data_IF_134759396227
#
_entry.id   IF_134759396227
#
_cell.length_a   1.000
_cell.length_b   1.000
_cell.length_c   1.000
_cell.angle_alpha   90.00
_cell.angle_beta   90.00
_cell.angle_gamma   90.00
#
_symmetry.space_group_name_H-M   'P 1'
#
loop_
_entity.id
_entity.type
_entity.pdbx_description
1 polymer ?
#
# COMPACT_ATOMS: atom_id res chain seq x y z
N UNK A 1 18.78 0.29 -3.52
CA UNK A 1 17.22 0.94 -3.93
C UNK A 1 16.91 2.48 -3.83
N UNK A 2 17.28 3.47 -5.28
CA UNK A 2 17.64 4.78 -4.89
C UNK A 2 16.74 5.60 -6.23
N UNK A 3 15.74 4.70 -6.61
CA UNK A 3 14.71 4.78 -7.47
C UNK A 3 13.70 6.02 -6.80
N UNK A 4 12.57 6.41 -7.68
CA UNK A 4 11.87 7.72 -6.85
C UNK A 4 11.02 6.42 -6.58
N UNK A 5 10.82 5.47 -7.12
CA UNK A 5 9.43 4.50 -7.01
C UNK A 5 9.62 3.46 -5.89
N UNK A 6 11.18 3.24 -5.23
CA UNK A 6 11.28 2.61 -3.88
C UNK A 6 11.79 3.34 -2.99
N UNK A 7 12.27 4.56 -3.49
CA UNK A 7 13.00 5.52 -2.13
C UNK A 7 12.04 6.62 -1.85
N UNK A 8 10.91 6.99 -2.64
CA UNK A 8 10.05 8.58 -2.17
C UNK A 8 11.18 9.33 -2.28
N UNK A 9 12.22 9.57 -2.48
CA UNK A 9 12.96 10.96 -2.13
C UNK A 9 12.29 12.10 -2.39
N UNK A 10 11.48 12.32 -3.37
CA UNK A 10 10.76 13.72 -3.41
C UNK A 10 9.49 13.74 -2.74
N UNK A 11 8.77 12.73 -2.66
CA UNK A 11 7.52 12.69 -1.63
C UNK A 11 7.26 12.59 -0.33
N UNK A 12 8.23 11.91 0.36
CA UNK A 12 8.41 11.48 1.54
C UNK A 12 8.10 12.50 2.67
N UNK A 13 8.59 13.72 2.27
CA UNK A 13 8.46 15.07 3.43
C UNK A 13 7.85 15.25 3.14
N UNK A 14 6.90 15.38 2.44
CA UNK A 14 5.26 15.52 2.39
C UNK A 14 4.38 14.61 2.95
N UNK A 15 4.27 13.43 2.86
CA UNK A 15 3.50 12.43 3.35
C UNK A 15 3.80 12.08 4.60
N UNK A 16 5.09 12.65 5.46
CA UNK A 16 5.15 12.59 6.78
C UNK A 16 4.03 13.84 7.91
N UNK A 17 3.79 14.75 7.10
CA UNK A 17 2.82 15.79 7.47
C UNK A 17 1.46 14.87 7.61
N UNK A 18 1.10 14.07 6.87
CA UNK A 18 -0.11 13.02 7.00
C UNK A 18 -0.66 12.82 8.35
N UNK A 19 -1.42 13.06 9.00
CA UNK A 19 -2.01 12.01 10.36
C UNK A 19 -1.79 10.83 10.20
N UNK A 20 -1.63 10.11 11.04
CA UNK A 20 -1.21 8.52 11.07
C UNK A 20 -2.05 7.56 12.12
N UNK A 21 -2.25 8.11 13.12
CA UNK A 21 -2.63 7.98 14.34
C UNK A 21 -3.80 8.32 14.80
N UNK A 22 -4.38 7.44 15.19
CA UNK A 22 -6.25 6.74 16.08
C UNK A 22 -6.39 5.60 16.82
N UNK A 23 -6.96 5.99 17.78
CA UNK A 23 -7.58 4.43 18.61
C UNK A 23 -7.72 3.24 18.00
N UNK A 24 -7.98 3.58 16.88
CA UNK A 24 -8.89 2.47 16.18
C UNK A 24 -7.41 1.64 14.79
N UNK A 25 -6.52 2.27 14.87
CA UNK A 25 -5.22 2.17 13.95
C UNK A 25 -4.43 1.29 14.65
N UNK A 26 -4.35 -0.17 14.00
CA UNK A 26 -3.66 -1.94 14.62
C UNK A 26 -2.50 -1.81 13.87
N UNK A 27 -2.13 -0.56 12.68
CA UNK A 27 -0.77 -0.74 11.98
C UNK A 27 -1.25 0.16 11.25
N UNK A 28 0.00 1.33 11.11
CA UNK A 28 0.25 2.30 10.01
C UNK A 28 1.56 2.20 8.91
N UNK A 29 1.34 3.22 8.44
CA UNK A 29 2.53 3.41 7.56
C UNK A 29 3.85 3.16 7.95
N UNK A 30 4.49 1.63 7.23
CA UNK A 30 5.44 1.14 7.47
C UNK A 30 5.67 -0.35 6.86
N UNK A 31 4.75 -1.20 7.34
CA UNK A 31 4.20 -2.33 6.80
C UNK A 31 3.77 -2.37 5.24
N UNK A 32 3.58 -3.64 5.12
CA UNK A 32 2.98 -3.87 3.57
C UNK A 32 1.57 -3.74 3.59
N UNK A 33 0.90 -2.94 4.38
CA UNK A 33 -0.73 -2.66 4.44
C UNK A 33 -1.25 -2.37 5.44
N UNK A 34 -1.94 -1.39 5.72
CA UNK A 34 -2.80 -0.57 6.77
C UNK A 34 -3.76 -1.27 7.30
N UNK A 35 -3.86 -1.56 8.75
CA UNK A 35 -4.48 -2.48 9.92
C UNK A 35 -5.49 -1.65 10.47
N UNK A 36 -7.09 -1.55 9.76
CA UNK A 36 -7.14 -0.68 11.17
C UNK A 36 -8.93 -1.95 11.91
N UNK A 37 -9.21 -1.30 13.13
CA UNK A 37 -9.94 -2.51 14.17
C UNK A 37 -11.13 -1.79 13.28
N UNK A 38 -12.57 -2.63 13.23
CA UNK A 38 -13.83 -2.42 12.72
C UNK A 38 -14.76 -2.80 13.78
N UNK A 39 -14.03 -3.63 15.34
CA UNK A 39 -15.02 -4.06 15.91
C UNK A 39 -15.03 -5.26 15.45
N UNK A 40 -15.60 -5.96 16.55
CA UNK A 40 -16.20 -7.47 17.22
C UNK A 40 -15.29 -8.66 17.09
N UNK A 41 -14.01 -8.26 17.67
CA UNK A 41 -12.50 -8.54 16.92
C UNK A 41 -12.32 -8.98 16.01
N UNK A 42 -12.69 -7.63 15.07
CA UNK A 42 -12.01 -8.34 13.16
C UNK A 42 -11.16 -7.12 12.74
N UNK A 43 -10.44 -7.15 11.74
CA UNK A 43 -9.79 -5.82 11.76
C UNK A 43 -9.89 -5.99 10.12
N UNK A 44 -9.62 -4.88 9.07
CA UNK A 44 -9.68 -4.56 8.16
C UNK A 44 -8.50 -4.13 7.58
N UNK A 45 -7.77 -5.09 6.71
CA UNK A 45 -6.81 -4.72 6.05
C UNK A 45 -6.58 -4.13 4.50
N UNK A 46 -5.77 -3.32 4.07
CA UNK A 46 -6.15 -2.35 2.47
C UNK A 46 -5.04 -1.55 2.67
N UNK A 47 -4.74 -1.82 1.10
CA UNK A 47 -3.96 -0.52 0.48
C UNK A 47 -4.16 -0.48 -0.52
N UNK A 48 -3.49 0.72 -1.52
CA UNK A 48 -4.07 1.15 -2.65
C UNK A 48 -2.43 0.73 -3.44
N UNK A 49 -2.30 0.40 -4.52
CA UNK A 49 -1.14 0.30 -5.65
C UNK A 49 -1.13 0.93 -6.92
N UNK A 50 -0.12 1.13 -7.87
CA UNK A 50 -0.52 1.45 -8.83
C UNK A 50 0.75 0.86 -9.88
N UNK A 51 0.08 0.45 -11.19
CA UNK A 51 1.08 -0.20 -11.97
C UNK A 51 1.06 0.39 -13.48
N UNK A 52 1.19 1.90 -13.46
CA UNK A 52 0.73 2.77 -14.41
C UNK A 52 1.65 2.49 -15.75
N UNK A 53 3.20 2.50 -15.38
CA UNK A 53 4.08 2.48 -16.60
C UNK A 53 4.22 1.01 -17.39
N UNK A 54 3.81 -0.12 -16.58
CA UNK A 54 3.78 -1.00 -18.01
C UNK A 54 2.42 -1.56 -17.92
N UNK A 55 1.04 -1.06 -17.24
CA UNK A 55 -0.18 -1.11 -17.93
C UNK A 55 -0.31 -0.16 -19.63
N UNK A 56 0.48 0.57 -19.62
CA UNK A 56 0.59 1.71 -20.56
C UNK A 56 1.40 0.96 -22.20
N UNK A 57 2.28 0.31 -22.03
CA UNK A 57 2.94 -0.59 -22.95
C UNK A 57 2.37 -1.78 -23.17
N UNK A 58 1.76 -2.91 -21.81
CA UNK A 58 0.99 -3.94 -22.78
C UNK A 58 -0.34 -4.18 -21.31
N UNK A 59 -1.66 -3.69 -21.55
CA UNK A 59 -2.63 -3.50 -20.54
C UNK A 59 -2.89 -4.38 -19.92
N UNK A 60 -3.12 -6.30 -20.72
CA UNK A 60 -3.54 -7.05 -19.89
C UNK A 60 -2.76 -7.59 -18.64
N UNK A 61 -1.44 -8.28 -19.09
CA UNK A 61 -0.44 -8.76 -18.09
C UNK A 61 0.44 -7.31 -17.26
N UNK A 62 -0.08 -5.70 -17.45
CA UNK A 62 0.31 -4.68 -16.88
C UNK A 62 -0.52 -4.75 -15.98
N UNK A 63 -2.11 -4.54 -16.18
CA UNK A 63 -2.78 -4.89 -14.89
C UNK A 63 -3.36 -6.29 -14.35
N UNK A 64 -2.68 -7.63 -14.57
CA UNK A 64 -2.91 -8.69 -13.82
C UNK A 64 -1.28 -8.88 -12.82
N UNK A 65 -0.51 -8.06 -13.16
CA UNK A 65 0.62 -8.07 -12.39
C UNK A 65 0.17 -6.87 -11.32
N UNK A 66 0.00 -6.19 -11.48
CA UNK A 66 -0.58 -5.08 -10.53
C UNK A 66 -1.63 -5.86 -9.50
N UNK A 67 -2.81 -6.18 -9.52
CA UNK A 67 -3.38 -7.22 -9.02
C UNK A 67 -2.74 -8.33 -8.41
N UNK A 68 -1.83 -9.33 -8.77
CA UNK A 68 -1.33 -9.71 -8.28
C UNK A 68 -0.10 -9.14 -7.13
N UNK A 69 0.43 -8.26 -7.44
CA UNK A 69 0.99 -7.37 -6.74
C UNK A 69 0.13 -6.97 -5.06
N UNK A 70 -0.54 -6.28 -5.11
CA UNK A 70 -1.62 -5.49 -4.50
C UNK A 70 -1.80 -7.03 -3.31
N UNK A 71 -2.61 -7.74 -3.72
CA UNK A 71 -3.32 -9.16 -2.99
C UNK A 71 -1.63 -9.95 -2.20
N UNK A 72 -0.79 -9.66 -2.72
CA UNK A 72 0.29 -10.37 -2.00
C UNK A 72 0.77 -9.87 -0.74
N UNK A 73 0.78 -8.38 -0.97
CA UNK A 73 0.82 -7.42 0.27
C UNK A 73 -0.30 -7.44 1.84
N UNK A 74 -1.68 -7.57 0.99
CA UNK A 74 -2.74 -7.90 2.40
C UNK A 74 -2.34 -9.47 2.29
N UNK A 75 -1.95 -10.39 1.77
CA UNK A 75 -1.76 -11.65 2.50
C UNK A 75 -0.26 -12.21 3.59
N UNK A 76 0.60 -10.95 2.96
CA UNK A 76 1.42 -10.95 3.90
C UNK A 76 0.86 -10.23 5.76
N UNK A 77 -0.17 -9.58 5.77
CA UNK A 77 -0.63 -8.83 6.82
C UNK A 77 -0.88 -9.74 8.04
N UNK A 78 -1.68 -10.89 7.48
CA UNK A 78 -2.15 -11.86 7.99
C UNK A 78 -3.75 -12.58 7.42
#
# INVERSE_FOLDING_TARGET
MWSEHCSYKSSRIWLKKLPIEADWVICGPGENAGVIDIGDGQAAIFKMESHNHPSFIEPYQGAATGVGGIMRDIFTMG
#
